data_IF_935038841175
#
_entry.id   IF_935038841175
#
_cell.length_a   1.000
_cell.length_b   1.000
_cell.length_c   1.000
_cell.angle_alpha   90.00
_cell.angle_beta   90.00
_cell.angle_gamma   90.00
#
_symmetry.space_group_name_H-M   'P 1'
#
loop_
_entity.id
_entity.type
_entity.pdbx_description
1 polymer ?
#
# COMPACT_ATOMS: atom_id res chain seq x y z
N UNK A 1 31.11 6.35 -12.33
CA UNK A 1 30.53 7.17 -11.96
C UNK A 1 28.91 7.29 -12.31
N UNK A 2 28.46 7.31 -13.51
CA UNK A 2 27.16 7.04 -13.77
C UNK A 2 26.50 5.86 -13.10
N UNK A 3 26.91 4.84 -13.54
CA UNK A 3 26.07 3.88 -13.47
C UNK A 3 26.28 3.22 -11.82
N UNK A 4 27.20 3.79 -10.70
CA UNK A 4 27.01 3.32 -9.57
C UNK A 4 25.80 5.02 -9.41
N UNK A 5 25.54 5.53 -9.71
CA UNK A 5 24.71 6.40 -9.47
C UNK A 5 23.19 6.14 -10.04
N UNK A 6 23.15 5.10 -10.77
CA UNK A 6 22.25 4.74 -11.57
C UNK A 6 21.10 3.68 -10.33
N UNK A 7 22.37 2.77 -10.24
CA UNK A 7 22.26 1.87 -9.02
C UNK A 7 21.61 1.97 -8.02
N UNK A 8 22.12 3.78 -7.25
CA UNK A 8 22.14 4.24 -5.95
C UNK A 8 20.67 4.44 -5.61
N UNK A 9 20.10 4.99 -7.12
CA UNK A 9 18.23 5.55 -7.14
C UNK A 9 17.55 4.46 -7.32
N UNK A 10 18.25 3.19 -8.38
CA UNK A 10 17.21 2.29 -8.16
C UNK A 10 17.13 1.57 -6.51
N UNK A 11 18.09 1.57 -6.11
CA UNK A 11 17.91 0.78 -4.78
C UNK A 11 17.19 1.42 -3.50
N UNK A 12 16.97 2.94 -3.40
CA UNK A 12 16.90 3.76 -2.28
C UNK A 12 15.42 3.83 -3.03
N UNK A 13 14.73 3.90 -4.63
CA UNK A 13 13.12 3.41 -4.75
C UNK A 13 12.50 2.53 -3.95
N UNK A 14 13.67 1.70 -4.39
CA UNK A 14 13.01 -0.30 -3.67
C UNK A 14 13.22 0.07 -2.55
N UNK A 15 14.15 0.73 -1.49
CA UNK A 15 13.43 1.21 -0.05
C UNK A 15 12.32 1.30 0.17
N UNK A 16 12.17 2.64 -0.52
CA UNK A 16 10.80 2.84 -0.22
C UNK A 16 9.46 2.31 -0.76
N UNK A 17 9.22 1.68 -1.57
CA UNK A 17 8.40 0.67 -2.08
C UNK A 17 7.98 -0.26 -1.04
N UNK A 18 9.72 -0.88 -0.97
CA UNK A 18 9.59 -2.31 -0.04
C UNK A 18 8.77 -1.46 1.57
N UNK A 19 9.52 -0.21 2.26
CA UNK A 19 8.43 0.44 3.56
C UNK A 19 7.17 1.11 3.29
N UNK A 20 7.15 0.86 1.95
CA UNK A 20 5.46 2.10 1.58
C UNK A 20 4.25 0.66 1.65
N UNK A 21 5.21 -0.77 1.47
CA UNK A 21 4.26 -2.04 1.26
C UNK A 21 4.20 -2.97 2.89
N UNK A 22 4.88 -2.74 3.57
CA UNK A 22 5.33 -3.24 4.80
C UNK A 22 4.04 -2.03 5.87
N UNK A 23 4.30 -0.90 5.59
CA UNK A 23 3.26 -0.19 6.09
C UNK A 23 1.75 -0.18 5.67
N UNK A 24 1.47 -0.45 4.40
CA UNK A 24 -0.03 -1.06 3.89
C UNK A 24 -0.61 -2.37 4.91
N UNK A 25 0.45 -3.48 4.61
CA UNK A 25 0.44 -4.26 5.32
C UNK A 25 -0.10 -4.27 6.98
N UNK A 26 0.92 -2.97 7.45
CA UNK A 26 0.14 -3.16 8.96
C UNK A 26 -1.24 -2.51 9.78
N UNK A 27 -1.40 -1.70 8.31
CA UNK A 27 -3.07 -0.81 8.16
C UNK A 27 -3.92 -2.22 8.00
N UNK A 28 -3.47 -2.65 7.18
CA UNK A 28 -4.55 -4.12 6.97
C UNK A 28 -5.09 -4.32 7.70
N UNK A 29 -4.25 -4.95 8.71
CA UNK A 29 -3.95 -5.76 10.14
C UNK A 29 -4.24 -4.82 11.26
N UNK A 30 -4.40 -3.86 11.36
CA UNK A 30 -5.57 -2.55 12.06
C UNK A 30 -6.44 -2.74 11.91
N UNK A 31 -6.93 -2.82 10.49
CA UNK A 31 -8.14 -2.60 10.33
C UNK A 31 -9.10 -3.55 10.50
N UNK A 32 -8.04 -5.26 9.84
CA UNK A 32 -9.34 -6.07 10.39
C UNK A 32 -9.66 -6.24 11.79
N UNK A 33 -8.86 -5.94 12.74
CA UNK A 33 -8.96 -5.99 14.15
C UNK A 33 -9.71 -4.78 14.23
N UNK A 34 -9.69 -3.52 13.51
CA UNK A 34 -11.20 -2.72 13.75
C UNK A 34 -12.68 -3.11 13.46
N UNK A 35 -12.42 -4.22 12.26
CA UNK A 35 -13.71 -4.68 11.85
C UNK A 35 -14.40 -6.12 12.23
N UNK A 36 -13.61 -6.44 13.22
CA UNK A 36 -13.36 -7.59 13.75
C UNK A 36 -14.46 -7.46 15.38
N UNK A 37 -13.82 -6.13 15.37
CA UNK A 37 -14.36 -5.52 16.78
C UNK A 37 -15.60 -5.33 16.25
N UNK A 38 -15.88 -4.23 15.47
CA UNK A 38 -17.05 -3.72 14.78
C UNK A 38 -18.20 -4.88 15.01
N UNK A 39 -17.96 -6.17 14.35
CA UNK A 39 -18.99 -7.25 14.31
C UNK A 39 -19.16 -8.18 15.63
N UNK A 40 -18.56 -7.50 16.76
CA UNK A 40 -18.56 -8.40 17.96
C UNK A 40 -19.59 -7.47 18.53
N UNK A 41 -19.30 -5.96 18.81
CA UNK A 41 -20.07 -4.83 19.26
C UNK A 41 -21.45 -5.02 18.54
N UNK A 42 -21.67 -4.94 17.02
CA UNK A 42 -22.76 -5.38 16.96
C UNK A 42 -23.23 -6.62 16.63
N UNK A 43 -23.24 -7.25 17.49
CA UNK A 43 -24.18 -9.01 17.98
C UNK A 43 -24.28 -8.69 19.32
N UNK A 44 -23.38 -7.47 20.51
CA UNK A 44 -23.81 -7.58 21.14
C UNK A 44 -24.37 -6.24 21.97
N UNK A 45 -24.24 -5.41 20.78
CA UNK A 45 -25.01 -4.00 21.87
C UNK A 45 -26.00 -3.78 20.66
N UNK A 46 -27.33 -4.04 21.38
CA UNK A 46 -28.34 -3.35 20.59
C UNK A 46 -29.53 -1.94 20.83
N UNK A 47 -30.16 -1.52 19.80
CA UNK A 47 -31.12 -0.37 20.30
C UNK A 47 -30.85 0.71 19.23
N UNK A 48 -31.72 1.42 18.97
CA UNK A 48 -31.37 2.55 17.69
C UNK A 48 -30.02 3.55 17.71
N UNK A 49 -29.76 3.73 18.97
CA UNK A 49 -28.16 4.11 19.45
C UNK A 49 -27.32 3.41 18.76
N UNK A 50 -27.27 2.25 19.33
CA UNK A 50 -26.00 1.15 18.51
C UNK A 50 -26.17 1.15 17.04
N UNK A 51 -27.49 1.05 16.34
CA UNK A 51 -27.63 0.61 14.53
C UNK A 51 -27.35 2.02 14.35
N UNK A 52 -27.11 3.26 14.74
CA UNK A 52 -26.58 4.49 13.88
C UNK A 52 -25.44 4.31 14.10
N UNK A 53 -24.57 4.11 15.11
CA UNK A 53 -23.39 4.51 15.34
C UNK A 53 -22.13 3.51 14.42
N UNK A 54 -23.03 1.89 14.50
CA UNK A 54 -22.78 0.54 13.68
C UNK A 54 -22.90 1.59 11.84
N UNK A 55 -23.48 1.69 11.64
CA UNK A 55 -24.08 2.37 10.23
C UNK A 55 -22.98 3.40 10.08
N UNK A 56 -22.20 4.13 10.95
CA UNK A 56 -21.29 5.11 10.60
C UNK A 56 -19.84 4.67 10.49
N UNK A 57 -19.85 2.89 11.53
CA UNK A 57 -18.51 2.58 11.73
C UNK A 57 -18.27 1.92 10.06
N UNK A 58 -19.78 1.02 9.49
CA UNK A 58 -20.00 0.52 8.30
C UNK A 58 -18.94 1.81 7.64
N UNK A 59 -19.61 2.50 7.43
CA UNK A 59 -19.33 3.97 6.49
C UNK A 59 -17.52 4.30 6.28
N UNK A 60 -17.45 4.36 7.28
CA UNK A 60 -15.68 4.11 7.71
C UNK A 60 -15.32 3.23 7.15
N UNK A 61 -15.83 2.13 7.13
CA UNK A 61 -14.55 0.45 7.01
C UNK A 61 -14.90 0.68 5.32
N UNK A 62 -15.89 0.84 5.01
CA UNK A 62 -15.97 1.12 3.35
C UNK A 62 -14.79 1.85 2.74
N UNK A 63 -14.84 3.47 3.47
CA UNK A 63 -13.72 4.16 3.35
C UNK A 63 -12.11 3.61 3.37
N UNK A 64 -11.94 3.23 4.53
CA UNK A 64 -10.85 2.63 4.52
C UNK A 64 -10.80 1.50 3.67
N UNK A 65 -11.17 0.67 3.48
CA UNK A 65 -10.84 -0.32 2.14
C UNK A 65 -10.67 0.36 1.15
N UNK A 66 -11.33 1.31 0.28
CA UNK A 66 -11.18 2.14 -0.85
C UNK A 66 -9.55 2.56 -0.92
N UNK A 67 -8.99 3.41 0.48
CA UNK A 67 -8.20 3.68 0.59
C UNK A 67 -6.88 2.67 0.76
N UNK A 68 -7.29 1.46 1.00
CA UNK A 68 -6.02 0.54 1.25
C UNK A 68 -5.86 0.16 -0.32
N UNK A 69 -7.12 -0.07 -0.79
CA UNK A 69 -6.85 -0.33 -2.34
C UNK A 69 -6.30 0.55 -3.17
N UNK A 70 -6.36 2.04 -2.88
CA UNK A 70 -5.91 3.28 -4.14
C UNK A 70 -4.38 2.98 -3.38
N UNK A 71 -3.75 2.89 -2.38
CA UNK A 71 -2.43 2.66 -1.53
C UNK A 71 -1.97 1.50 -2.46
N UNK A 72 -2.29 0.39 -1.98
CA UNK A 72 -1.85 -0.80 -3.02
C UNK A 72 -1.69 -0.78 -4.84
N UNK A 73 -2.75 0.14 -5.36
CA UNK A 73 -2.41 0.71 -6.75
C UNK A 73 -1.13 1.88 -7.07
N UNK A 74 -1.59 2.11 -5.93
CA UNK A 74 0.03 2.95 -5.97
C UNK A 74 1.42 2.35 -5.75
N UNK A 75 1.48 1.89 -5.08
CA UNK A 75 2.74 0.96 -4.90
C UNK A 75 3.03 -0.35 -6.02
N UNK A 76 2.02 -0.15 -6.88
CA UNK A 76 2.50 -1.30 -7.66
C UNK A 76 2.61 -0.08 -8.71
N UNK A 77 2.34 0.42 -9.22
CA UNK A 77 2.61 1.48 -10.36
C UNK A 77 4.17 1.81 -9.83
N UNK A 78 4.36 2.28 -8.55
CA UNK A 78 5.83 2.63 -8.32
C UNK A 78 7.06 1.56 -8.51
N UNK A 79 6.18 -0.16 -8.54
CA UNK A 79 6.82 -0.81 -8.57
C UNK A 79 7.18 -1.31 -10.34
N UNK A 80 6.51 -1.28 -10.75
CA UNK A 80 6.19 -1.44 -12.18
C UNK A 80 7.33 -0.01 -13.06
N UNK A 81 7.16 1.08 -12.39
CA UNK A 81 8.09 1.90 -12.98
C UNK A 81 9.73 1.98 -12.61
N UNK A 82 9.83 1.25 -11.56
CA UNK A 82 11.32 0.85 -11.03
C UNK A 82 11.44 -0.25 -11.74
N UNK A 83 10.85 -1.11 -12.38
CA UNK A 83 11.21 -2.33 -13.41
C UNK A 83 11.28 -1.63 -14.52
N UNK A 84 10.56 -0.84 -15.12
CA UNK A 84 11.03 -0.34 -16.70
C UNK A 84 12.32 0.79 -16.43
N UNK A 85 12.30 1.71 -15.11
CA UNK A 85 13.93 2.48 -15.32
C UNK A 85 15.11 1.00 -15.38
N UNK A 86 14.98 -0.02 -14.33
CA UNK A 86 15.99 -0.72 -14.25
C UNK A 86 16.14 -1.76 -15.60
N UNK A 87 15.10 -1.79 -16.21
CA UNK A 87 15.55 -2.03 -17.71
C UNK A 87 16.20 -1.16 -18.58
N UNK A 88 15.68 0.41 -18.40
CA UNK A 88 16.36 1.15 -19.35
C UNK A 88 18.33 1.09 -19.07
N UNK A 89 18.00 1.68 -17.27
CA UNK A 89 19.51 0.97 -17.53
C UNK A 89 20.50 0.07 -18.18
N UNK A 90 19.37 -1.00 -17.91
CA UNK A 90 20.36 -2.34 -18.88
C UNK A 90 20.25 -2.42 -20.18
N UNK A 91 19.38 -1.92 -21.10
CA UNK A 91 19.76 -1.21 -22.17
C UNK A 91 20.70 -0.60 -22.49
N UNK A 92 20.67 0.26 -21.33
CA UNK A 92 21.87 1.68 -21.81
C UNK A 92 23.46 1.02 -21.68
N UNK A 93 23.58 0.40 -20.39
CA UNK A 93 24.96 -0.89 -20.61
C UNK A 93 25.22 -1.29 -21.62
N UNK A 94 24.17 -2.10 -21.67
CA UNK A 94 24.19 -2.80 -23.44
C UNK A 94 24.96 -2.34 -24.49
N UNK A 95 24.23 -0.81 -24.68
CA UNK A 95 24.47 -0.21 -25.64
C UNK A 95 25.97 0.41 -25.27
N UNK A 96 26.39 0.59 -24.50
CA UNK A 96 27.79 1.55 -24.03
C UNK A 96 28.97 -0.12 -24.15
N UNK A 97 28.97 -1.03 -24.04
CA UNK A 97 29.39 -1.93 -24.45
C UNK A 97 30.03 -2.77 -25.45
N UNK A 98 29.09 -2.15 -26.31
CA UNK A 98 29.28 -2.01 -27.92
C UNK A 98 30.39 -1.26 -28.54
#
# INVERSE_FOLDING_TARGET
MMEADLMVKSQGFQEIIDSLSSGLTDIKKEFDEVQHSHSSLGASWKGEASDAALTSLTGLEDEGTSHTDLLQKAIKALQDALDSYNKAEETVKELWAL
#
